data_IF_768157751203
#
_entry.id   IF_768157751203
#
_cell.length_a   1.000
_cell.length_b   1.000
_cell.length_c   1.000
_cell.angle_alpha   90.00
_cell.angle_beta   90.00
_cell.angle_gamma   90.00
#
_symmetry.space_group_name_H-M   'P 1'
#
loop_
_entity.id
_entity.type
_entity.pdbx_description
1 polymer ?
#
# COMPACT_ATOMS: atom_id res chain seq x y z
N UNK A 1 23.60 14.73 8.70
CA UNK A 1 23.31 14.81 10.19
C UNK A 1 23.04 13.52 10.76
N UNK A 2 23.00 13.46 12.20
CA UNK A 2 22.73 12.31 13.01
C UNK A 2 20.85 12.53 12.63
N UNK A 3 20.21 11.00 12.59
CA UNK A 3 19.24 10.64 12.00
C UNK A 3 18.32 10.55 13.85
N UNK A 4 16.86 11.67 14.00
CA UNK A 4 16.48 11.81 14.58
C UNK A 4 15.79 10.41 14.97
N UNK A 5 15.43 9.89 16.35
CA UNK A 5 14.96 8.17 16.21
C UNK A 5 14.06 8.38 16.84
N UNK A 6 13.08 9.52 17.42
CA UNK A 6 11.83 9.26 18.18
C UNK A 6 11.84 10.94 17.39
N UNK A 7 10.16 11.06 17.65
CA UNK A 7 9.40 12.66 17.34
C UNK A 7 9.42 13.16 19.25
N UNK A 8 8.57 12.56 20.19
CA UNK A 8 9.16 12.47 21.77
C UNK A 8 9.21 11.90 22.50
N UNK A 9 9.86 12.25 23.65
CA UNK A 9 9.66 11.13 24.44
C UNK A 9 8.07 10.47 25.21
N UNK A 10 7.10 11.57 24.70
CA UNK A 10 5.61 10.96 25.17
C UNK A 10 5.08 9.96 24.28
N UNK A 11 5.37 10.20 23.03
CA UNK A 11 4.88 9.29 21.82
C UNK A 11 5.34 8.35 22.03
N UNK A 12 6.85 7.55 22.25
CA UNK A 12 7.31 7.05 22.89
C UNK A 12 6.94 6.05 24.18
N UNK A 13 6.57 6.49 24.74
CA UNK A 13 5.76 5.96 26.53
C UNK A 13 4.25 6.11 26.11
N UNK A 14 3.56 7.18 25.50
CA UNK A 14 1.91 6.68 25.46
C UNK A 14 1.63 6.08 24.21
N UNK A 15 2.12 5.98 23.11
CA UNK A 15 1.84 4.94 21.46
C UNK A 15 2.84 4.32 21.07
N UNK A 16 4.30 4.09 21.92
CA UNK A 16 5.13 2.91 21.56
C UNK A 16 5.92 3.75 20.11
N UNK A 17 6.14 4.90 20.06
CA UNK A 17 6.50 5.26 17.98
C UNK A 17 7.83 5.53 18.81
N UNK A 18 8.84 4.82 18.06
CA UNK A 18 9.85 4.71 17.06
C UNK A 18 10.21 4.64 15.83
N UNK A 19 10.89 5.69 15.13
CA UNK A 19 11.69 5.88 14.01
C UNK A 19 13.03 4.04 13.81
N UNK A 20 12.34 3.34 12.77
CA UNK A 20 13.64 2.69 12.62
C UNK A 20 14.75 2.99 11.71
N UNK A 21 16.13 3.17 12.06
CA UNK A 21 16.94 3.39 11.67
C UNK A 21 17.72 3.31 10.36
N UNK A 22 18.15 3.55 9.29
CA UNK A 22 18.24 3.62 7.89
C UNK A 22 18.82 2.39 7.65
N UNK A 23 19.81 2.21 8.80
CA UNK A 23 20.71 1.16 8.15
C UNK A 23 19.67 0.06 9.01
N UNK A 24 18.76 -0.58 10.00
CA UNK A 24 17.94 -1.72 10.05
C UNK A 24 17.05 -1.67 8.83
N UNK A 25 16.60 -0.30 8.48
CA UNK A 25 15.86 -0.64 7.08
C UNK A 25 16.25 -1.79 6.22
N UNK A 26 17.58 -1.18 5.55
CA UNK A 26 18.69 -1.89 4.54
C UNK A 26 18.76 -3.33 5.10
N UNK A 27 19.29 -3.25 6.35
CA UNK A 27 19.73 -4.97 7.21
C UNK A 27 18.39 -5.38 6.87
N UNK A 28 17.39 -5.70 6.83
CA UNK A 28 15.87 -5.95 6.86
C UNK A 28 15.86 -6.14 5.42
N UNK A 29 15.61 -5.11 4.55
CA UNK A 29 15.40 -5.36 2.99
C UNK A 29 16.38 -5.97 2.10
N UNK A 30 17.77 -6.09 2.70
CA UNK A 30 18.66 -6.88 2.10
C UNK A 30 18.53 -8.47 2.31
N UNK A 31 17.67 -8.86 2.74
CA UNK A 31 17.40 -10.07 3.28
C UNK A 31 17.52 -11.33 1.78
N UNK A 32 17.96 -12.26 2.01
CA UNK A 32 17.62 -12.91 0.50
C UNK A 32 16.30 -12.96 -0.16
N UNK A 33 15.60 -13.02 0.85
CA UNK A 33 13.82 -13.59 0.77
C UNK A 33 12.83 -12.17 0.26
N UNK A 34 13.49 -11.43 0.92
CA UNK A 34 12.76 -9.94 0.74
C UNK A 34 13.72 -9.51 -0.89
N UNK A 35 14.75 -9.61 -0.88
CA UNK A 35 15.68 -9.11 -2.33
C UNK A 35 14.95 -9.93 -3.59
N UNK A 36 14.63 -11.19 -3.34
CA UNK A 36 13.86 -11.79 -4.19
C UNK A 36 12.07 -11.57 -4.95
N UNK A 37 11.36 -11.18 -3.61
CA UNK A 37 10.39 -10.04 -4.18
C UNK A 37 10.75 -8.63 -4.19
N UNK A 38 11.72 -8.32 -3.62
CA UNK A 38 12.16 -6.99 -4.48
C UNK A 38 12.18 -6.92 -5.92
N UNK A 39 13.18 -7.56 -6.25
CA UNK A 39 13.29 -8.03 -8.04
C UNK A 39 11.96 -8.29 -8.97
N UNK A 40 11.41 -8.93 -8.33
CA UNK A 40 9.97 -8.69 -9.13
C UNK A 40 8.52 -8.04 -8.79
N UNK A 41 8.68 -7.12 -9.66
CA UNK A 41 7.54 -6.03 -9.94
C UNK A 41 6.74 -6.47 -9.59
N UNK A 42 5.74 -7.33 -9.74
CA UNK A 42 4.40 -7.67 -9.34
C UNK A 42 3.92 -8.38 -7.71
N UNK A 43 5.52 -8.66 -7.01
CA UNK A 43 4.89 -8.94 -5.24
C UNK A 43 4.74 -8.10 -4.58
N UNK A 44 3.84 -8.38 -3.91
CA UNK A 44 3.22 -7.31 -2.99
C UNK A 44 3.57 -7.12 -1.58
N UNK A 45 3.93 -5.86 -1.22
CA UNK A 45 4.58 -6.16 0.16
C UNK A 45 3.41 -5.29 1.40
N UNK A 46 3.44 -5.38 2.38
CA UNK A 46 1.99 -5.03 3.45
C UNK A 46 2.83 -4.46 4.66
N UNK A 47 3.50 -3.26 4.97
CA UNK A 47 3.53 -2.70 6.28
C UNK A 47 2.52 -2.06 7.46
N UNK A 48 1.73 -3.36 8.01
CA UNK A 48 1.07 -3.05 8.97
C UNK A 48 1.23 -2.08 10.09
N UNK A 49 2.62 -1.27 10.17
CA UNK A 49 2.62 -0.38 11.23
C UNK A 49 3.73 0.96 10.47
N UNK A 50 3.02 1.64 9.93
CA UNK A 50 3.92 2.01 8.78
C UNK A 50 4.40 2.96 9.22
N UNK A 51 4.14 3.91 10.51
CA UNK A 51 4.90 5.11 10.73
C UNK A 51 4.73 6.35 9.49
N UNK A 52 5.70 6.63 9.33
CA UNK A 52 5.95 7.74 8.60
C UNK A 52 6.55 7.15 6.96
N UNK A 53 7.06 5.79 6.80
CA UNK A 53 7.18 5.64 5.76
C UNK A 53 8.72 5.05 5.87
N UNK A 54 9.39 4.85 6.53
CA UNK A 54 10.73 4.29 6.31
C UNK A 54 10.76 2.86 5.36
N UNK A 55 9.91 1.87 5.33
CA UNK A 55 10.40 0.81 4.57
C UNK A 55 9.25 0.75 3.35
N UNK A 56 8.45 1.33 3.61
CA UNK A 56 7.92 1.77 1.80
C UNK A 56 8.87 2.44 0.81
N UNK A 57 8.99 3.42 1.69
CA UNK A 57 9.79 4.61 0.78
C UNK A 57 11.07 4.17 -0.03
N UNK A 58 11.83 3.34 0.86
CA UNK A 58 13.22 2.46 0.47
C UNK A 58 12.87 1.24 -0.14
N UNK A 59 12.11 0.62 -0.35
CA UNK A 59 11.17 -0.42 -1.16
C UNK A 59 10.26 0.04 -2.01
N UNK A 60 9.92 0.74 -2.54
CA UNK A 60 9.70 2.19 -3.67
C UNK A 60 10.75 2.49 -4.22
N UNK A 61 12.46 3.11 -3.81
CA UNK A 61 13.11 3.26 -4.44
C UNK A 61 13.99 1.72 -4.87
N UNK A 62 13.64 0.85 -4.14
CA UNK A 62 14.47 -0.29 -4.82
C UNK A 62 13.56 -0.57 -5.77
N UNK A 63 12.39 -1.07 -5.92
CA UNK A 63 11.58 -1.22 -7.03
C UNK A 63 11.48 -0.14 -8.39
N UNK A 64 11.93 0.87 -8.02
CA UNK A 64 12.06 1.77 -9.29
C UNK A 64 13.34 1.48 -10.12
N UNK A 65 14.36 0.97 -8.88
CA UNK A 65 15.59 0.53 -9.54
C UNK A 65 15.02 -0.73 -10.52
N UNK A 66 14.72 -1.33 -9.70
CA UNK A 66 14.35 -2.69 -11.02
C UNK A 66 13.13 -2.56 -12.06
N UNK A 67 12.69 -1.16 -11.81
CA UNK A 67 11.66 -1.26 -12.69
C UNK A 67 12.43 0.17 -14.30
N UNK A 68 13.63 0.17 -13.60
CA UNK A 68 14.71 1.23 -14.42
C UNK A 68 15.34 0.14 -15.52
N UNK A 69 15.29 -0.67 -14.85
CA UNK A 69 16.53 -1.66 -15.78
C UNK A 69 15.18 -2.60 -16.27
N UNK A 70 14.57 -3.16 -16.03
CA UNK A 70 13.47 -3.82 -17.06
C UNK A 70 12.57 -3.02 -18.07
N UNK A 71 12.99 -2.05 -18.15
CA UNK A 71 12.38 -1.22 -19.31
C UNK A 71 13.47 -0.16 -20.55
N UNK A 72 12.70 -0.60 -21.40
CA UNK A 72 13.79 -0.03 -22.60
C UNK A 72 13.69 1.93 -22.75
N UNK A 73 12.54 2.76 -22.74
CA UNK A 73 12.18 4.04 -22.60
C UNK A 73 11.52 4.61 -21.55
N UNK A 74 11.76 5.66 -21.43
CA UNK A 74 10.90 6.72 -20.48
C UNK A 74 9.30 6.12 -20.52
N UNK A 75 8.84 5.57 -21.37
CA UNK A 75 6.78 5.42 -21.60
C UNK A 75 6.97 4.17 -20.99
N UNK A 76 7.75 2.90 -21.04
CA UNK A 76 8.13 1.55 -20.32
C UNK A 76 8.25 1.69 -18.83
N UNK A 77 9.65 2.80 -18.25
CA UNK A 77 9.61 3.12 -17.04
C UNK A 77 8.40 3.67 -16.70
N UNK A 78 7.73 4.67 -16.83
CA UNK A 78 6.93 5.21 -16.39
C UNK A 78 5.49 4.22 -15.66
N UNK A 79 5.48 3.08 -16.70
CA UNK A 79 4.38 2.17 -17.07
C UNK A 79 5.06 0.82 -15.76
N UNK A 80 6.14 0.87 -15.76
CA UNK A 80 6.64 -0.27 -14.77
C UNK A 80 6.94 -0.10 -13.00
N UNK A 81 7.29 1.64 -13.19
CA UNK A 81 6.72 2.10 -12.17
C UNK A 81 5.75 2.11 -10.95
N UNK A 82 4.70 2.57 -12.54
CA UNK A 82 3.26 2.79 -11.32
C UNK A 82 2.75 1.01 -11.05
N UNK A 83 3.86 0.19 -11.82
CA UNK A 83 3.09 -1.31 -11.62
C UNK A 83 3.94 -1.70 -10.27
N UNK A 84 5.21 -1.32 -10.07
CA UNK A 84 5.82 -1.74 -8.78
C UNK A 84 5.19 -0.65 -7.68
N UNK A 85 4.34 0.16 -7.56
CA UNK A 85 4.06 1.07 -6.85
C UNK A 85 2.82 0.41 -6.41
N UNK A 86 2.33 0.22 -7.18
CA UNK A 86 0.77 -0.39 -6.88
C UNK A 86 0.59 -1.93 -6.29
N UNK A 87 2.00 -2.44 -5.78
CA UNK A 87 1.91 -3.55 -4.57
C UNK A 87 2.41 -3.35 -3.73
N UNK A 88 2.93 -1.42 -3.02
CA UNK A 88 3.38 -1.91 -1.75
C UNK A 88 1.96 -0.80 -1.71
N UNK A 89 1.74 -1.55 0.12
CA UNK A 89 0.05 -0.98 0.98
C UNK A 89 0.75 -0.63 2.40
N UNK A 90 0.40 -0.68 2.80
CA UNK A 90 0.94 0.62 4.56
C UNK A 90 -0.63 1.11 5.28
N UNK A 91 -0.40 0.13 6.32
CA UNK A 91 -1.23 0.59 7.39
C UNK A 91 -0.82 1.32 8.44
N UNK A 92 -1.12 2.50 8.86
CA UNK A 92 -0.73 3.21 10.27
C UNK A 92 -2.23 3.93 10.83
N UNK A 93 -1.82 4.18 12.77
CA UNK A 93 -2.95 4.43 13.29
C UNK A 93 -2.80 5.86 13.72
N UNK A 94 -2.18 6.33 13.65
CA UNK A 94 -1.51 7.82 13.53
C UNK A 94 -1.84 8.88 12.29
N UNK A 95 -2.59 9.58 12.66
CA UNK A 95 -2.92 10.18 11.23
C UNK A 95 -2.03 11.36 10.77
N UNK A 96 -1.43 11.85 11.58
CA UNK A 96 -0.25 12.80 11.05
C UNK A 96 1.37 12.03 10.77
N UNK A 97 1.00 10.31 10.95
CA UNK A 97 2.03 9.47 10.66
C UNK A 97 1.75 9.03 8.68
N UNK A 98 0.29 9.49 9.05
CA UNK A 98 -0.13 9.08 7.46
C UNK A 98 0.31 9.73 6.62
N UNK A 99 -0.29 11.00 7.02
CA UNK A 99 -0.18 11.94 6.22
C UNK A 99 1.62 12.74 5.72
N UNK A 100 2.73 11.93 6.91
CA UNK A 100 3.74 11.90 6.53
C UNK A 100 4.36 10.60 5.55
N UNK A 101 3.60 9.62 5.77
CA UNK A 101 3.99 8.86 4.76
C UNK A 101 3.37 8.74 3.59
N UNK A 102 2.49 9.69 3.28
CA UNK A 102 1.57 9.62 1.83
C UNK A 102 2.56 10.77 1.00
N UNK A 103 2.82 11.81 2.16
CA UNK A 103 3.59 12.80 1.52
C UNK A 103 5.02 12.36 1.10
N UNK A 104 5.39 11.66 1.44
CA UNK A 104 6.94 10.81 2.10
C UNK A 104 6.88 10.13 0.07
N UNK A 105 6.29 9.04 0.11
CA UNK A 105 6.05 8.51 -1.16
C UNK A 105 5.63 9.23 -2.28
N UNK A 106 5.01 10.01 -2.08
CA UNK A 106 4.39 10.83 -3.24
C UNK A 106 6.06 11.60 -3.55
N UNK A 107 6.65 12.35 -3.00
CA UNK A 107 8.17 13.28 -3.35
C UNK A 107 9.17 12.10 -3.75
N UNK A 108 9.20 10.74 -2.82
CA UNK A 108 10.48 9.72 -3.19
C UNK A 108 9.71 8.97 -4.62
N UNK A 109 8.39 8.87 -5.24
CA UNK A 109 8.07 8.45 -6.44
C UNK A 109 8.22 9.79 -7.33
N UNK A 110 8.08 11.09 -7.25
CA UNK A 110 8.43 12.07 -8.28
C UNK A 110 9.83 12.30 -8.75
N UNK A 111 10.41 12.31 -7.78
CA UNK A 111 12.23 12.80 -7.71
C UNK A 111 13.08 11.48 -7.96
N UNK A 112 12.26 10.26 -7.40
CA UNK A 112 13.06 9.04 -8.29
C UNK A 112 12.77 9.00 -10.17
N UNK A 113 11.51 9.18 -10.07
CA UNK A 113 10.79 9.26 -11.32
C UNK A 113 11.43 10.18 -12.23
N UNK A 114 11.60 11.54 -11.97
CA UNK A 114 11.83 12.17 -12.53
C UNK A 114 13.21 12.34 -13.25
N UNK A 115 13.88 12.36 -11.89
CA UNK A 115 15.80 12.70 -12.16
C UNK A 115 15.49 10.96 -12.95
N UNK A 116 15.04 10.31 -13.39
CA UNK A 116 15.56 8.77 -13.75
C UNK A 116 15.14 8.90 -15.21
N UNK A 117 13.70 9.52 -16.04
CA UNK A 117 13.02 10.03 -17.25
C UNK A 117 14.18 10.43 -17.71
N UNK A 118 14.54 11.95 -17.00
CA UNK A 118 15.97 13.04 -17.88
C UNK A 118 17.12 12.38 -18.03
N UNK A 119 17.67 11.36 -17.26
CA UNK A 119 19.00 10.84 -17.04
C UNK A 119 19.42 10.43 -17.30
N UNK A 120 18.39 8.90 -17.45
CA UNK A 120 18.66 7.57 -18.11
C UNK A 120 18.10 7.54 -19.42
N UNK A 121 16.82 7.88 -19.87
CA UNK A 121 16.04 7.77 -20.81
C UNK A 121 15.97 8.63 -21.49
N UNK A 122 16.68 10.36 -21.36
CA UNK A 122 17.16 11.55 -22.00
C UNK A 122 15.22 12.49 -22.46
N UNK A 123 14.88 11.76 -21.68
CA UNK A 123 13.12 12.02 -21.78
C UNK A 123 12.88 13.91 -21.76
N UNK A 124 12.54 15.02 -22.54
CA UNK A 124 12.63 16.21 -22.49
C UNK A 124 11.58 16.55 -20.92
N UNK A 125 10.77 15.96 -20.57
CA UNK A 125 9.56 16.66 -19.49
C UNK A 125 9.39 14.88 -18.92
N UNK A 126 8.75 14.71 -17.32
CA UNK A 126 8.18 13.50 -17.47
C UNK A 126 6.66 13.67 -17.50
N UNK A 127 6.28 12.26 -17.77
CA UNK A 127 5.04 12.51 -18.30
C UNK A 127 3.79 12.56 -16.89
N UNK A 128 3.08 13.51 -17.25
CA UNK A 128 1.80 13.92 -16.06
C UNK A 128 1.24 12.78 -15.50
N UNK A 129 0.73 12.27 -16.72
CA UNK A 129 0.03 10.86 -16.32
C UNK A 129 -0.08 9.93 -15.43
N UNK A 130 1.68 9.64 -15.44
CA UNK A 130 2.32 9.04 -14.03
C UNK A 130 2.19 9.09 -13.28
N UNK A 131 2.48 10.66 -12.82
CA UNK A 131 2.66 11.61 -11.82
C UNK A 131 1.19 11.66 -11.00
N UNK A 132 0.67 11.90 -11.42
CA UNK A 132 -1.28 11.89 -11.28
C UNK A 132 -1.68 10.29 -11.01
N UNK A 133 -1.41 9.42 -11.29
CA UNK A 133 -1.69 7.58 -11.60
C UNK A 133 -0.91 7.34 -10.22
N UNK A 134 0.55 8.15 -10.16
CA UNK A 134 0.95 7.21 -8.88
C UNK A 134 0.30 7.94 -7.27
N UNK A 135 -0.22 9.03 -7.81
CA UNK A 135 -0.93 9.84 -6.15
C UNK A 135 -2.19 9.27 -6.13
N UNK A 136 -2.80 8.52 -7.11
CA UNK A 136 -4.19 8.30 -6.63
C UNK A 136 -3.92 6.63 -5.98
N UNK A 137 -2.76 5.82 -6.50
CA UNK A 137 -2.55 4.39 -5.91
C UNK A 137 -2.01 4.77 -4.75
N UNK A 138 -1.20 5.37 -4.45
CA UNK A 138 -0.31 5.93 -2.97
C UNK A 138 -1.59 6.18 -1.69
N UNK A 139 -2.67 6.99 -2.48
CA UNK A 139 -4.00 7.35 -2.00
C UNK A 139 -4.82 6.32 -1.67
N UNK A 140 -4.94 5.34 -1.97
CA UNK A 140 -5.60 4.14 -2.04
C UNK A 140 -5.31 2.89 -1.80
N UNK A 141 -3.87 2.57 -1.41
CA UNK A 141 -2.72 1.63 -1.36
C UNK A 141 -2.35 1.91 0.68
N UNK A 142 -2.73 3.32 1.25
CA UNK A 142 -2.40 3.80 2.40
C UNK A 142 -3.79 4.32 3.03
N UNK A 143 -3.65 3.40 4.45
CA UNK A 143 -4.77 3.25 5.44
C UNK A 143 -4.75 3.93 6.70
N UNK A 144 -5.19 5.09 7.34
CA UNK A 144 -5.34 4.76 8.32
C UNK A 144 -6.14 4.28 8.81
N UNK A 145 -5.50 3.34 9.85
CA UNK A 145 -6.26 2.66 10.37
C UNK A 145 -5.84 1.29 12.06
N UNK A 146 -6.32 0.47 12.92
CA UNK A 146 -6.30 -0.49 13.43
C UNK A 146 -5.46 -1.65 12.99
N UNK A 147 -4.60 -1.98 12.56
CA UNK A 147 -4.41 -3.39 11.85
C UNK A 147 -5.11 -4.69 12.37
N UNK A 148 -5.14 -4.62 14.14
CA UNK A 148 -5.25 -5.79 14.43
C UNK A 148 -6.71 -5.79 14.69
N UNK A 149 -7.69 -4.59 14.72
CA UNK A 149 -8.65 -4.87 14.58
C UNK A 149 -9.38 -4.26 13.09
N UNK A 150 -8.48 -4.36 11.94
CA UNK A 150 -8.84 -4.59 10.79
C UNK A 150 -9.90 -3.39 10.31
N UNK A 151 -9.96 -2.26 11.37
CA UNK A 151 -10.82 -0.99 11.13
C UNK A 151 -9.95 0.28 10.98
N UNK A 152 -10.79 1.27 10.44
CA UNK A 152 -10.43 2.99 10.31
C UNK A 152 -10.78 3.32 11.41
N UNK A 153 -10.37 4.77 11.26
CA UNK A 153 -10.62 5.60 13.09
C UNK A 153 -11.93 5.33 13.32
N UNK A 154 -12.98 5.46 12.14
CA UNK A 154 -14.48 5.76 12.21
C UNK A 154 -15.34 3.90 12.50
N UNK A 155 -14.59 3.39 12.69
CA UNK A 155 -14.92 1.96 12.62
C UNK A 155 -15.45 1.35 11.41
N UNK A 156 -15.32 1.63 10.35
CA UNK A 156 -15.71 0.81 9.23
C UNK A 156 -14.15 0.57 8.75
N UNK A 157 -14.64 -0.78 8.17
CA UNK A 157 -13.41 -1.60 7.42
C UNK A 157 -12.26 -1.10 7.09
N UNK A 158 -11.18 -1.73 7.00
CA UNK A 158 -10.07 -0.97 5.94
C UNK A 158 -10.48 -1.48 4.53
N UNK A 159 -10.21 -0.71 3.77
CA UNK A 159 -10.11 -1.32 2.30
C UNK A 159 -8.90 -0.95 1.76
N UNK A 160 -8.61 -2.04 1.00
CA UNK A 160 -7.78 -1.79 -0.15
C UNK A 160 -7.75 -2.08 -1.19
N UNK A 161 -6.68 -1.48 -2.20
CA UNK A 161 -7.25 -1.80 -4.16
C UNK A 161 -6.45 -2.43 -4.69
N UNK A 162 -6.36 -4.05 -5.07
CA UNK A 162 -6.03 -4.77 -5.92
C UNK A 162 -5.89 -4.18 -7.18
N UNK A 163 -5.10 -4.35 -7.93
CA UNK A 163 -4.35 -4.02 -9.07
C UNK A 163 -4.06 -5.11 -9.57
N UNK A 164 -4.88 -5.77 -10.26
CA UNK A 164 -5.26 -6.78 -11.60
C UNK A 164 -4.70 -6.38 -13.04
N UNK A 165 -3.00 -7.26 -12.88
CA UNK A 165 -2.80 -6.84 -14.40
C UNK A 165 -3.02 -8.13 -15.61
N UNK A 166 -3.93 -7.19 -16.36
CA UNK A 166 -4.54 -7.79 -17.84
C UNK A 166 -3.66 -7.36 -18.74
N UNK A 167 -3.08 -8.63 -19.01
CA UNK A 167 -2.38 -9.63 -20.28
C UNK A 167 -2.66 -9.56 -21.06
N UNK A 168 -2.04 -8.68 -22.15
CA UNK A 168 -2.42 -8.27 -23.62
C UNK A 168 -1.90 -7.63 -24.56
N UNK A 169 -1.96 -7.30 -25.59
CA UNK A 169 -1.47 -5.96 -26.65
C UNK A 169 -0.55 -4.87 -26.08
N UNK A 170 -1.84 -4.47 -24.83
CA UNK A 170 -1.74 -3.47 -24.24
C UNK A 170 -1.60 -3.61 -22.83
N UNK A 171 -0.55 -4.02 -21.79
CA UNK A 171 -0.80 -4.09 -20.22
C UNK A 171 -2.08 -2.50 -19.60
N UNK A 172 -2.80 -3.55 -19.69
CA UNK A 172 -3.71 -2.61 -19.03
C UNK A 172 -4.11 -2.88 -17.72
N UNK A 173 -4.87 -2.48 -16.74
CA UNK A 173 -5.08 -2.92 -14.70
C UNK A 173 -6.78 -2.99 -14.94
N UNK A 174 -7.08 -3.74 -13.78
CA UNK A 174 -8.41 -3.53 -13.13
C UNK A 174 -7.91 -3.34 -12.10
N UNK A 175 -8.88 -2.24 -11.09
CA UNK A 175 -8.99 -1.78 -9.71
C UNK A 175 -10.14 -2.48 -9.40
N UNK A 176 -9.76 -3.37 -8.34
CA UNK A 176 -10.60 -4.03 -7.22
C UNK A 176 -10.60 -3.58 -6.17
N UNK A 177 -11.77 -3.05 -4.93
CA UNK A 177 -11.49 -3.18 -3.81
C UNK A 177 -11.48 -4.40 -2.83
N UNK A 178 -10.66 -4.77 -1.70
CA UNK A 178 -11.30 -5.58 -0.78
C UNK A 178 -11.02 -5.34 0.78
N UNK A 179 -12.39 -6.07 1.67
CA UNK A 179 -11.80 -5.21 2.84
C UNK A 179 -10.34 -6.27 3.44
N UNK A 180 -9.44 -5.56 4.06
CA UNK A 180 -8.51 -5.80 5.06
C UNK A 180 -8.54 -7.54 5.29
N UNK A 181 -10.18 -7.80 6.09
CA UNK A 181 -10.33 -9.06 6.59
C UNK A 181 -10.57 -10.28 5.49
N UNK A 182 -11.27 -9.70 4.25
CA UNK A 182 -11.43 -10.66 2.91
C UNK A 182 -9.98 -10.98 2.87
N UNK A 183 -8.92 -10.14 2.63
CA UNK A 183 -7.76 -10.58 2.05
C UNK A 183 -7.48 -11.37 3.03
N UNK A 184 -6.72 -11.13 4.00
CA UNK A 184 -6.71 -12.30 5.43
C UNK A 184 -7.82 -13.55 5.19
N UNK A 185 -8.48 -13.38 5.31
CA UNK A 185 -8.96 -14.70 5.55
C UNK A 185 -10.33 -15.50 4.20
N UNK A 186 -8.99 -15.06 2.74
CA UNK A 186 -9.37 -16.11 1.63
C UNK A 186 -11.14 -15.29 1.12
N UNK A 187 -11.90 -14.47 2.15
CA UNK A 187 -13.06 -14.12 1.21
C UNK A 187 -13.06 -13.23 -0.09
N UNK A 188 -14.24 -13.33 -0.68
CA UNK A 188 -14.60 -12.73 -1.89
C UNK A 188 -14.52 -11.02 -1.65
N UNK A 189 -14.65 -10.21 -3.39
CA UNK A 189 -14.25 -8.96 -3.27
C UNK A 189 -15.70 -8.48 -2.24
N UNK A 190 -15.38 -7.14 -1.11
CA UNK A 190 -15.85 -6.82 -0.28
C UNK A 190 -17.11 -7.49 0.38
N UNK A 191 -16.66 -8.83 0.81
CA UNK A 191 -17.77 -9.51 1.84
C UNK A 191 -16.98 -9.62 3.27
N UNK A 192 -17.63 -8.87 3.99
CA UNK A 192 -16.78 -9.00 6.12
C UNK A 192 -17.00 -10.65 5.42
N UNK A 193 -15.54 -11.23 5.79
CA UNK A 193 -16.01 -13.08 6.01
C UNK A 193 -16.72 -12.93 7.16
N UNK A 194 -17.73 -13.86 7.34
CA UNK A 194 -18.20 -14.31 8.34
C UNK A 194 -17.38 -15.22 9.32
N UNK A 195 -16.70 -14.91 10.37
CA UNK A 195 -15.62 -15.82 10.77
C UNK A 195 -16.04 -16.92 11.33
N UNK A 196 -14.90 -17.21 10.87
CA UNK A 196 -14.26 -18.56 10.96
C UNK A 196 -13.19 -18.41 12.23
N UNK A 197 -13.13 -17.51 13.38
CA UNK A 197 -12.26 -17.66 14.78
C UNK A 197 -13.20 -18.60 15.56
N UNK A 198 -13.30 -20.13 15.43
CA UNK A 198 -13.30 -21.00 16.59
C UNK A 198 -12.51 -20.74 17.61
N UNK A 199 -13.06 -19.83 18.49
CA UNK A 199 -12.32 -19.31 19.95
C UNK A 199 -12.48 -20.77 20.77
N UNK A 200 -11.23 -21.43 20.10
CA UNK A 200 -11.04 -22.28 21.80
C UNK A 200 -10.52 -21.38 23.03
N UNK A 201 -11.97 -20.87 23.53
CA UNK A 201 -12.21 -20.89 24.60
C UNK A 201 -11.75 -21.52 25.71
N UNK A 202 -10.94 -21.98 25.98
CA UNK A 202 -10.16 -23.05 27.59
C UNK A 202 -11.31 -22.93 28.48
N UNK A 203 -11.67 -21.88 28.66
CA UNK A 203 -12.59 -21.79 30.07
C UNK A 203 -14.17 -21.26 30.20
N UNK A 204 -14.87 -21.30 28.85
CA UNK A 204 -16.58 -20.63 28.22
C UNK A 204 -17.59 -21.73 28.71
N UNK A 205 -17.33 -22.10 30.25
CA UNK A 205 -18.86 -22.38 30.75
C UNK A 205 -19.07 -21.21 31.84
N UNK A 206 -20.25 -20.89 31.81
CA UNK A 206 -21.07 -19.96 32.22
C UNK A 206 -20.94 -17.99 31.73
N UNK A 207 -21.74 -18.36 30.95
CA UNK A 207 -22.95 -16.96 30.62
C UNK A 207 -24.01 -17.04 29.35
N UNK A 208 -24.97 -17.30 29.72
CA UNK A 208 -26.03 -16.82 28.60
C UNK A 208 -26.41 -15.60 28.39
N UNK A 209 -25.85 -14.87 27.83
CA UNK A 209 -26.62 -13.89 27.28
C UNK A 209 -26.43 -13.18 26.06
N UNK A 210 -27.74 -12.98 25.06
CA UNK A 210 -28.04 -12.38 23.80
C UNK A 210 -27.34 -11.39 23.38
N UNK A 211 -26.31 -11.10 22.79
CA UNK A 211 -26.21 -10.23 21.88
C UNK A 211 -26.83 -10.21 20.38
N UNK A 212 -27.55 -9.75 19.90
CA UNK A 212 -28.12 -9.28 18.28
C UNK A 212 -26.89 -9.08 17.47
N UNK A 213 -26.60 -9.95 16.57
CA UNK A 213 -25.79 -9.45 15.62
C UNK A 213 -26.54 -8.04 14.20
N UNK A 214 -26.29 -6.95 14.89
CA UNK A 214 -26.38 -6.03 13.97
C UNK A 214 -26.03 -6.49 12.13
N UNK A 215 -27.03 -6.06 11.48
CA UNK A 215 -26.75 -6.67 9.93
C UNK A 215 -25.68 -5.39 9.72
N UNK A 216 -24.78 -5.42 9.49
CA UNK A 216 -23.45 -4.76 8.57
C UNK A 216 -24.25 -4.33 6.89
N UNK A 217 -24.50 -2.95 6.95
CA UNK A 217 -24.89 -1.99 5.93
C UNK A 217 -23.92 -2.39 4.79
N UNK A 218 -24.22 -3.18 3.60
CA UNK A 218 -23.33 -3.63 2.46
C UNK A 218 -22.62 -2.14 2.18
N UNK A 219 -21.57 -2.54 2.57
CA UNK A 219 -20.27 -1.03 1.14
C UNK A 219 -20.66 -1.26 -0.18
N UNK A 220 -21.32 -0.31 -1.00
CA UNK A 220 -21.54 -0.04 -2.36
C UNK A 220 -20.28 -0.66 -3.36
N UNK A 221 -20.74 -1.59 -3.93
CA UNK A 221 -19.41 -2.45 -4.63
C UNK A 221 -19.40 -0.96 -5.77
N UNK A 222 -18.11 -0.30 -5.88
CA UNK A 222 -17.84 0.09 -7.00
C UNK A 222 -16.84 -0.70 -8.43
N UNK A 223 -17.49 -0.53 -9.21
CA UNK A 223 -16.98 -1.24 -10.45
C UNK A 223 -15.97 -0.26 -11.27
N UNK A 224 -14.90 -0.52 -11.47
CA UNK A 224 -13.51 0.09 -11.55
C UNK A 224 -13.37 0.19 -13.38
N UNK A 225 -13.51 0.66 -14.24
CA UNK A 225 -13.57 0.36 -15.88
C UNK A 225 -11.91 -0.10 -15.88
N UNK A 226 -11.26 -1.21 -16.91
CA UNK A 226 -10.62 -1.64 -17.17
C UNK A 226 -9.20 -0.55 -18.02
N UNK A 227 -8.26 -0.07 -17.45
CA UNK A 227 -7.83 1.40 -17.83
C UNK A 227 -6.31 0.99 -17.95
N UNK A 228 -5.37 1.94 -18.77
CA UNK A 228 -4.25 1.93 -18.94
C UNK A 228 -3.67 2.09 -17.72
N UNK A 229 -2.99 1.99 -17.22
CA UNK A 229 -1.75 2.03 -16.02
C UNK A 229 -1.64 3.79 -15.88
N UNK A 230 -1.76 4.67 -16.65
CA UNK A 230 -1.30 6.11 -17.05
C UNK A 230 -2.52 6.69 -16.99
N UNK A 231 -3.56 6.09 -17.15
CA UNK A 231 -4.99 6.39 -17.12
C UNK A 231 -6.08 6.24 -16.07
N UNK A 232 -5.41 5.25 -14.83
CA UNK A 232 -5.53 5.40 -13.24
C UNK A 232 -6.02 6.63 -12.74
N UNK A 233 -5.39 7.65 -12.74
CA UNK A 233 -5.98 9.00 -12.36
C UNK A 233 -7.43 9.65 -12.68
N UNK A 234 -7.87 9.22 -13.65
CA UNK A 234 -9.28 9.08 -14.34
C UNK A 234 -10.60 8.76 -13.04
N UNK A 235 -9.82 7.48 -12.47
CA UNK A 235 -10.94 7.36 -11.44
C UNK A 235 -12.00 6.30 -12.09
N UNK A 236 -12.17 5.99 -13.89
CA UNK A 236 -13.01 5.67 -14.54
C UNK A 236 -13.95 4.25 -13.78
N UNK A 237 -15.04 4.88 -13.25
CA UNK A 237 -16.14 3.82 -13.23
C UNK A 237 -16.62 2.96 -14.51
N UNK A 238 -17.38 1.53 -14.40
CA UNK A 238 -17.70 1.15 -15.42
C UNK A 238 -19.66 1.25 -15.59
#
# INVERSE_FOLDING_TARGET
MKENLIKSAARVKDLGEVFTPKKIVNFMLDQPEIQAKVQDLTATFLEPAAGEGAFLTELLTRKMKVAQVQSHNAKDYGKNCLIALSTLYGIEIMEDNVEMLVMNMIMTFHDVYNSTVVSKFNASKPDIHVLKSAQIIIKVNISQGDTLKKIMADGSPIIFSEWKLIVGKVKKVERIEYTFDAIINGGSPKEPSQNRYENIDLFADFSEDNMQTKSQDSIPKKKYAIVKWTDIYKEKLE
#
